data_IF_635359799483
#
_entry.id   IF_635359799483
#
_cell.length_a   1.000
_cell.length_b   1.000
_cell.length_c   1.000
_cell.angle_alpha   90.00
_cell.angle_beta   90.00
_cell.angle_gamma   90.00
#
_symmetry.space_group_name_H-M   'P 1'
#
loop_
_entity.id
_entity.type
_entity.pdbx_description
1 polymer ?
#
# COMPACT_ATOMS: atom_id res chain seq x y z
N UNK A 1 -13.71 -6.63 -25.68
CA UNK A 1 -13.81 -6.36 -24.51
C UNK A 1 -12.26 -7.64 -23.29
N UNK A 2 -12.29 -8.54 -23.69
CA UNK A 2 -11.30 -9.31 -22.98
C UNK A 2 -9.82 -8.53 -22.91
N UNK A 3 -9.12 -8.08 -23.54
CA UNK A 3 -8.18 -7.43 -23.42
C UNK A 3 -7.71 -6.34 -22.11
N UNK A 4 -8.62 -5.44 -22.02
CA UNK A 4 -8.99 -4.14 -21.44
C UNK A 4 -8.61 -4.60 -19.53
N UNK A 5 -9.61 -5.68 -19.75
CA UNK A 5 -9.96 -6.29 -18.10
C UNK A 5 -8.49 -6.79 -17.66
N UNK A 6 -7.82 -7.81 -18.65
CA UNK A 6 -6.76 -8.21 -18.19
C UNK A 6 -6.01 -7.32 -17.65
N UNK A 7 -5.85 -5.82 -18.62
CA UNK A 7 -4.82 -4.87 -17.98
C UNK A 7 -5.11 -4.13 -16.74
N UNK A 8 -6.41 -3.82 -16.78
CA UNK A 8 -6.82 -3.22 -15.09
C UNK A 8 -6.64 -4.49 -14.11
N UNK A 9 -6.89 -5.94 -14.40
CA UNK A 9 -6.76 -6.63 -13.21
C UNK A 9 -4.51 -6.86 -12.98
N UNK A 10 -4.00 -6.64 -13.93
CA UNK A 10 -2.72 -6.27 -13.88
C UNK A 10 -2.21 -5.37 -13.22
N UNK A 11 -2.76 -4.87 -13.72
CA UNK A 11 -2.19 -2.84 -13.11
C UNK A 11 -2.91 -2.74 -11.46
N UNK A 12 -4.37 -3.16 -11.13
CA UNK A 12 -4.52 -3.43 -9.52
C UNK A 12 -3.82 -4.18 -9.11
N UNK A 13 -3.27 -5.71 -9.22
CA UNK A 13 -2.42 -6.43 -9.01
C UNK A 13 -1.39 -5.93 -8.60
N UNK A 14 -0.54 -5.15 -9.39
CA UNK A 14 0.88 -4.54 -9.18
C UNK A 14 0.71 -3.58 -8.33
N UNK A 15 -0.32 -2.89 -8.41
CA UNK A 15 -0.93 -1.55 -7.09
C UNK A 15 -0.69 -2.02 -5.45
N UNK A 16 -1.73 -3.45 -5.41
CA UNK A 16 -1.73 -4.16 -4.37
C UNK A 16 -0.01 -4.50 -3.77
N UNK A 17 0.53 -4.96 -5.15
CA UNK A 17 2.39 -5.33 -4.39
C UNK A 17 2.77 -3.81 -4.04
N UNK A 18 2.92 -3.15 -4.85
CA UNK A 18 4.01 -1.74 -4.59
C UNK A 18 3.34 -1.51 -2.73
N UNK A 19 1.55 -1.10 -2.91
CA UNK A 19 1.48 -0.59 -1.32
C UNK A 19 1.41 -1.76 -0.15
N UNK A 20 1.39 -3.08 -0.43
CA UNK A 20 1.92 -3.89 0.89
C UNK A 20 3.26 -3.89 1.09
N UNK A 21 4.33 -3.83 -0.10
CA UNK A 21 5.77 -3.54 0.17
C UNK A 21 5.98 -2.33 0.71
N UNK A 22 5.66 -1.35 0.41
CA UNK A 22 5.99 0.07 0.97
C UNK A 22 5.78 -0.25 2.58
N UNK A 23 3.96 -0.71 2.97
CA UNK A 23 3.90 -1.14 4.55
C UNK A 23 5.44 -1.91 5.09
N UNK A 24 5.43 -3.15 4.26
CA UNK A 24 6.55 -4.00 4.96
C UNK A 24 7.61 -3.08 5.05
N UNK A 25 8.30 -2.54 4.80
CA UNK A 25 9.69 -1.80 4.50
C UNK A 25 9.24 -0.64 5.51
N UNK A 26 8.41 0.14 5.09
CA UNK A 26 7.95 1.10 6.53
C UNK A 26 7.83 0.23 7.81
N UNK A 27 7.59 -0.86 7.87
CA UNK A 27 7.40 -1.38 9.57
C UNK A 27 8.94 -1.89 9.93
N UNK A 28 9.82 -2.62 8.92
CA UNK A 28 10.89 -2.61 9.09
C UNK A 28 11.54 -1.92 9.72
N UNK A 29 11.79 -0.06 8.65
CA UNK A 29 12.70 0.57 9.21
C UNK A 29 12.09 1.32 10.63
N UNK A 30 10.74 1.42 11.36
CA UNK A 30 10.23 1.43 12.34
C UNK A 30 10.91 0.72 13.59
N UNK A 31 11.13 -0.34 13.03
CA UNK A 31 11.04 -1.06 13.98
C UNK A 31 13.10 -1.27 14.06
N UNK A 32 13.74 -1.12 13.29
CA UNK A 32 15.54 -0.56 13.06
C UNK A 32 15.76 0.87 13.86
N UNK A 33 14.48 1.54 13.76
CA UNK A 33 15.03 2.64 14.36
C UNK A 33 14.58 2.56 16.57
N UNK A 34 13.49 1.40 16.39
CA UNK A 34 13.01 1.33 17.79
C UNK A 34 14.64 0.44 18.29
N UNK A 35 14.82 -0.51 17.75
CA UNK A 35 16.30 -1.53 18.18
C UNK A 35 17.43 -0.29 18.30
N UNK A 36 17.23 0.69 17.47
CA UNK A 36 18.73 1.25 17.75
C UNK A 36 18.82 2.24 19.24
N UNK A 37 17.66 1.65 20.21
CA UNK A 37 17.26 2.62 21.78
C UNK A 37 17.69 1.27 22.62
N UNK A 38 17.56 0.09 22.10
CA UNK A 38 18.28 -0.63 22.84
C UNK A 38 19.60 -1.45 22.59
N UNK A 39 20.31 -0.68 23.41
CA UNK A 39 21.75 -0.40 23.53
C UNK A 39 22.43 -1.61 23.84
N UNK A 40 21.93 -2.44 24.95
CA UNK A 40 22.11 -3.60 25.66
C UNK A 40 22.14 -4.95 25.00
N UNK A 41 21.01 -4.69 23.74
CA UNK A 41 20.36 -5.96 22.86
C UNK A 41 19.78 -6.90 23.83
N UNK A 42 19.09 -6.42 24.78
CA UNK A 42 18.20 -7.39 25.63
C UNK A 42 16.98 -7.77 25.04
N UNK A 43 16.62 -7.28 24.27
CA UNK A 43 15.10 -7.23 23.80
C UNK A 43 14.17 -6.51 24.56
N UNK A 44 14.80 -6.00 25.63
CA UNK A 44 13.80 -4.79 26.75
C UNK A 44 14.63 -3.76 26.95
N UNK A 45 13.48 -2.43 27.03
CA UNK A 45 13.91 -1.56 27.46
C UNK A 45 13.88 -0.97 28.92
N UNK A 46 15.46 -0.59 29.50
CA UNK A 46 15.41 -0.33 30.70
C UNK A 46 15.21 1.31 30.94
N UNK A 47 15.50 0.91 32.49
CA UNK A 47 15.05 2.81 32.61
C UNK A 47 15.74 3.80 32.31
N UNK A 48 16.99 3.74 32.18
CA UNK A 48 18.01 4.21 31.23
C UNK A 48 18.14 4.78 29.08
N UNK A 49 17.15 3.70 29.16
CA UNK A 49 16.93 3.54 27.63
C UNK A 49 15.12 4.07 27.52
N UNK A 50 14.72 4.50 28.39
CA UNK A 50 13.02 5.04 28.34
C UNK A 50 13.33 6.74 27.78
N UNK A 51 13.78 6.71 27.07
CA UNK A 51 13.80 8.19 26.54
C UNK A 51 12.88 8.42 25.63
N UNK A 52 12.26 9.96 25.79
CA UNK A 52 10.75 10.53 25.01
C UNK A 52 11.18 10.06 23.74
N UNK A 53 12.43 10.31 22.79
CA UNK A 53 12.39 9.84 21.22
C UNK A 53 12.02 8.09 21.50
N UNK A 54 12.59 7.23 22.24
CA UNK A 54 12.06 5.90 21.97
C UNK A 54 10.83 5.88 22.72
N UNK A 55 9.90 6.32 23.57
CA UNK A 55 8.71 6.23 23.17
C UNK A 55 7.77 6.65 22.55
N UNK A 56 7.98 7.95 21.61
CA UNK A 56 8.07 8.03 19.73
C UNK A 56 8.17 7.25 19.24
N UNK A 57 9.04 6.37 18.89
CA UNK A 57 9.65 5.51 18.40
C UNK A 57 8.38 3.97 18.42
N UNK A 58 8.80 3.54 19.99
CA UNK A 58 7.82 2.71 20.56
C UNK A 58 6.06 2.79 20.06
N UNK A 59 5.65 4.38 19.94
CA UNK A 59 4.13 4.30 19.26
C UNK A 59 3.86 4.85 17.82
N UNK A 60 5.48 4.67 17.00
CA UNK A 60 5.40 4.42 15.77
C UNK A 60 4.97 2.62 15.13
N UNK A 61 5.60 2.05 15.85
CA UNK A 61 6.19 0.54 15.73
C UNK A 61 4.11 -0.12 16.45
N UNK A 62 4.14 0.52 17.72
CA UNK A 62 2.86 -0.20 18.33
C UNK A 62 1.40 -0.12 17.93
N UNK A 63 1.45 1.11 16.63
CA UNK A 63 0.71 1.49 15.92
C UNK A 63 0.01 0.29 15.21
N UNK A 64 0.28 -0.64 14.99
CA UNK A 64 0.82 -1.99 14.60
C UNK A 64 -0.81 -2.35 14.02
N UNK A 65 -2.25 -2.15 14.29
CA UNK A 65 -2.96 -2.09 13.66
C UNK A 65 -3.78 -1.71 12.54
N UNK A 66 -3.12 -0.45 12.43
CA UNK A 66 -3.19 0.05 11.03
C UNK A 66 -2.43 -1.18 9.73
N UNK A 67 -1.14 -1.79 10.08
CA UNK A 67 -0.62 -2.61 9.50
C UNK A 67 -0.98 -3.87 9.27
N UNK A 68 -2.07 -4.37 10.66
CA UNK A 68 -2.50 -5.48 10.30
C UNK A 68 -3.26 -5.75 9.74
N UNK A 69 -4.37 -4.37 9.57
CA UNK A 69 -5.56 -4.70 8.88
C UNK A 69 -5.37 -3.76 7.44
N UNK A 70 -3.62 -3.72 7.25
CA UNK A 70 -3.37 -3.21 5.50
C UNK A 70 -3.88 -3.82 4.65
N UNK A 71 -3.94 -5.24 4.08
CA UNK A 71 -4.33 -5.92 3.62
C UNK A 71 -6.00 -5.78 3.05
N UNK A 72 -6.70 -5.27 3.98
CA UNK A 72 -8.42 -4.89 3.81
C UNK A 72 -8.85 -3.44 3.73
N UNK A 73 -8.00 -3.02 4.38
CA UNK A 73 -7.97 -1.28 4.23
C UNK A 73 -7.36 -0.93 2.95
N UNK A 74 -6.30 -1.61 2.27
CA UNK A 74 -6.14 -1.03 1.15
C UNK A 74 -6.96 -1.67 -0.23
N UNK A 75 -7.69 -2.44 0.09
CA UNK A 75 -8.58 -2.86 -0.89
C UNK A 75 -9.49 -1.78 -1.73
N UNK A 76 -10.37 -0.74 -0.91
CA UNK A 76 -10.44 0.64 -1.31
C UNK A 76 -9.50 1.21 -2.31
N UNK A 77 -8.85 1.72 -1.85
CA UNK A 77 -7.69 2.50 -2.35
C UNK A 77 -7.00 1.53 -3.82
N UNK A 78 -7.14 0.28 -3.69
CA UNK A 78 -6.66 -0.31 -5.32
C UNK A 78 -8.04 -0.35 -6.25
N UNK A 79 -9.26 -0.24 -5.43
CA UNK A 79 -10.73 -1.03 -6.39
C UNK A 79 -11.12 0.22 -6.95
N UNK A 80 -11.09 1.70 -6.55
CA UNK A 80 -11.51 3.08 -6.86
C UNK A 80 -10.29 3.30 -8.24
N UNK A 81 -8.88 3.18 -8.55
CA UNK A 81 -7.97 3.87 -9.01
C UNK A 81 -8.21 2.81 -10.37
N UNK A 82 -8.65 1.18 -10.21
CA UNK A 82 -8.77 0.56 -11.21
C UNK A 82 -10.48 0.87 -12.17
N UNK A 83 -11.60 0.88 -11.60
CA UNK A 83 -12.46 1.02 -11.79
C UNK A 83 -12.50 2.69 -12.70
N UNK A 84 -11.85 3.53 -11.99
CA UNK A 84 -11.67 5.08 -13.28
C UNK A 84 -10.45 4.57 -14.44
N UNK A 85 -9.42 3.48 -14.64
CA UNK A 85 -8.92 3.40 -15.18
C UNK A 85 -9.64 2.38 -16.26
N UNK A 86 -10.58 1.74 -15.77
CA UNK A 86 -11.44 1.17 -16.56
C UNK A 86 -12.09 2.12 -17.51
N UNK A 87 -12.82 3.29 -16.36
CA UNK A 87 -14.12 3.70 -17.40
C UNK A 87 -13.11 4.62 -18.44
N UNK A 88 -11.46 5.30 -18.00
CA UNK A 88 -11.11 5.70 -19.13
C UNK A 88 -11.10 4.88 -20.71
N UNK A 89 -10.38 3.67 -20.14
CA UNK A 89 -10.35 2.79 -21.57
C UNK A 89 -11.45 2.55 -22.14
N UNK A 90 -12.72 2.12 -21.37
CA UNK A 90 -14.11 2.11 -21.78
C UNK A 90 -14.10 3.22 -23.01
N UNK A 91 -14.12 4.57 -22.12
CA UNK A 91 -14.36 5.79 -23.59
C UNK A 91 -13.64 5.96 -24.35
N UNK A 92 -12.33 5.59 -24.25
CA UNK A 92 -11.40 5.74 -25.74
C UNK A 92 -11.87 4.76 -26.10
N UNK A 93 -12.29 4.13 -26.34
CA UNK A 93 -12.86 2.62 -26.72
C UNK A 93 -13.89 3.35 -28.23
N UNK A 94 -15.05 3.72 -27.20
CA UNK A 94 -16.55 4.54 -27.87
C UNK A 94 -15.93 5.07 -28.78
N UNK A 95 -14.37 6.32 -28.52
CA UNK A 95 -14.57 7.17 -29.57
C UNK A 95 -13.70 6.82 -30.74
N UNK A 96 -12.96 5.48 -30.96
CA UNK A 96 -12.69 5.02 -31.92
C UNK A 96 -12.95 3.86 -32.70
N UNK A 97 -14.69 4.11 -32.62
CA UNK A 97 -15.52 3.05 -33.53
C UNK A 97 -16.51 4.49 -34.09
N UNK A 98 -15.94 5.16 -35.13
CA UNK A 98 -16.50 5.78 -35.87
C UNK A 98 -16.83 5.14 -36.86
N UNK A 99 -18.49 5.25 -37.20
CA UNK A 99 -19.32 4.31 -37.88
C UNK A 99 -18.89 4.56 -39.75
N UNK A 100 -18.10 3.64 -39.36
CA UNK A 100 -18.17 2.48 -41.13
C UNK A 100 -19.03 1.55 -41.09
N UNK A 101 -20.36 2.04 -42.16
CA UNK A 101 -21.27 1.60 -42.37
C UNK A 101 -22.66 2.56 -42.18
N UNK A 102 -22.75 3.28 -43.08
CA UNK A 102 -24.13 3.70 -43.70
C UNK A 102 -23.56 4.52 -45.07
N UNK A 103 -23.12 3.43 -45.93
CA UNK A 103 -23.07 3.93 -47.29
C UNK A 103 -24.67 3.55 -47.99
#
# INVERSE_FOLDING_TARGET
>A
MRNSIKYSLIFSFALYLVVNTFILLREQYYKHQLEAYDLNKSGFFEENERTKNQQIALKKVSNDSAQTLAPITTIPLITIPGLIVWGILRLRRRKRSPKYLKS
#
